data_IF_750536741609
#
_entry.id   IF_750536741609
#
_cell.length_a   1.000
_cell.length_b   1.000
_cell.length_c   1.000
_cell.angle_alpha   90.00
_cell.angle_beta   90.00
_cell.angle_gamma   90.00
#
_symmetry.space_group_name_H-M   'P 1'
#
loop_
_entity.id
_entity.type
_entity.pdbx_description
1 polymer ?
#
# COMPACT_ATOMS: atom_id res chain seq x y z
N UNK A 1 -9.37 7.12 -9.03
CA UNK A 1 -10.66 7.66 -9.58
C UNK A 1 -11.73 7.94 -9.02
N UNK A 2 -12.15 7.56 -8.32
CA UNK A 2 -13.46 7.93 -7.51
C UNK A 2 -13.17 9.52 -6.66
N UNK A 3 -11.66 9.26 -5.99
CA UNK A 3 -11.45 10.43 -5.37
C UNK A 3 -11.40 11.76 -6.27
N UNK A 4 -10.76 11.47 -7.91
CA UNK A 4 -10.92 12.63 -8.46
C UNK A 4 -11.89 13.39 -9.09
N UNK A 5 -13.81 12.40 -8.49
CA UNK A 5 -14.72 12.79 -9.65
C UNK A 5 -15.21 14.15 -8.38
N UNK A 6 -14.73 14.87 -7.23
CA UNK A 6 -14.76 15.79 -6.35
C UNK A 6 -16.62 15.06 -5.88
N UNK A 7 -16.10 13.77 -5.13
CA UNK A 7 -17.67 13.15 -4.61
C UNK A 7 -18.39 14.11 -3.62
N UNK A 8 -17.77 15.03 -3.40
CA UNK A 8 -18.00 16.03 -2.09
C UNK A 8 -19.89 16.69 -2.39
N UNK A 9 -19.35 17.09 -4.06
CA UNK A 9 -20.67 18.01 -4.75
C UNK A 9 -22.04 16.50 -4.34
N UNK A 10 -21.69 15.34 -4.17
CA UNK A 10 -22.99 15.25 -4.22
C UNK A 10 -23.46 14.36 -2.92
N UNK A 11 -22.24 14.94 -2.29
CA UNK A 11 -23.24 14.88 -0.18
C UNK A 11 -24.39 15.56 -0.01
N UNK A 12 -25.10 14.94 0.77
CA UNK A 12 -25.99 15.56 1.59
C UNK A 12 -25.85 16.84 2.26
N UNK A 13 -26.18 17.78 2.53
CA UNK A 13 -26.05 19.31 3.30
C UNK A 13 -27.08 18.97 4.77
N UNK A 14 -26.81 17.67 5.24
CA UNK A 14 -27.36 17.26 6.68
C UNK A 14 -26.01 17.37 7.85
N UNK A 15 -26.43 17.26 8.86
CA UNK A 15 -25.60 17.22 10.21
C UNK A 15 -24.54 16.14 9.90
N UNK A 16 -25.08 14.79 9.08
CA UNK A 16 -24.06 14.01 9.20
C UNK A 16 -24.15 14.41 7.33
N UNK A 17 -22.63 14.65 6.87
CA UNK A 17 -22.39 14.51 5.71
C UNK A 17 -22.34 12.78 5.21
N UNK A 18 -23.18 12.53 4.38
CA UNK A 18 -22.74 11.18 3.57
C UNK A 18 -23.63 11.17 2.45
N UNK A 19 -23.09 9.86 1.32
CA UNK A 19 -23.63 9.94 -0.12
C UNK A 19 -24.94 9.09 -0.13
N UNK A 20 -25.58 9.91 -0.64
CA UNK A 20 -26.78 8.98 -1.28
C UNK A 20 -26.48 7.94 -2.09
N UNK A 21 -26.95 6.30 -2.23
CA UNK A 21 -27.34 5.46 -2.95
C UNK A 21 -27.78 5.87 -4.34
N UNK A 22 -28.67 6.73 -4.24
CA UNK A 22 -29.50 6.89 -5.88
C UNK A 22 -28.85 8.04 -6.44
N UNK A 23 -27.81 9.08 -5.57
CA UNK A 23 -26.92 9.89 -6.49
C UNK A 23 -26.11 9.40 -6.91
N UNK A 24 -25.12 7.96 -6.66
CA UNK A 24 -23.80 7.46 -6.91
C UNK A 24 -24.65 6.36 -8.40
N UNK A 25 -25.46 6.06 -8.76
CA UNK A 25 -26.30 5.66 -9.41
C UNK A 25 -25.83 6.70 -10.84
N UNK A 26 -26.22 7.93 -10.31
CA UNK A 26 -26.16 8.85 -11.21
C UNK A 26 -24.80 9.30 -11.65
N UNK A 27 -23.53 9.06 -10.94
CA UNK A 27 -22.78 9.25 -11.79
C UNK A 27 -21.76 9.35 -13.21
N UNK A 28 -21.58 10.16 -13.52
CA UNK A 28 -21.37 9.61 -15.46
C UNK A 28 -19.53 9.51 -14.78
N UNK A 29 -19.32 8.27 -15.60
CA UNK A 29 -17.65 8.57 -15.49
C UNK A 29 -17.09 7.70 -16.58
N UNK A 30 -16.13 7.94 -17.50
CA UNK A 30 -15.69 7.91 -18.86
C UNK A 30 -15.43 6.21 -19.22
N UNK A 31 -15.89 5.61 -19.71
CA UNK A 31 -15.66 4.22 -19.77
C UNK A 31 -14.92 3.84 -21.64
N UNK A 32 -13.53 3.81 -21.26
CA UNK A 32 -12.78 4.28 -22.73
C UNK A 32 -13.08 2.59 -23.36
N UNK A 33 -12.41 2.26 -24.45
CA UNK A 33 -12.46 1.12 -24.79
C UNK A 33 -11.90 -0.17 -24.32
N UNK A 34 -12.35 -1.53 -24.22
CA UNK A 34 -12.24 -2.80 -23.40
C UNK A 34 -10.47 -2.73 -23.47
N UNK A 35 -10.09 -2.61 -25.09
CA UNK A 35 -8.08 -2.71 -24.93
C UNK A 35 -7.60 -1.64 -23.79
N UNK A 36 -8.07 -0.34 -23.86
CA UNK A 36 -7.23 0.99 -22.74
C UNK A 36 -7.85 0.17 -21.74
N UNK A 37 -8.97 0.12 -21.23
CA UNK A 37 -9.37 -0.66 -19.97
C UNK A 37 -8.06 -1.78 -19.41
N UNK A 38 -7.81 -2.77 -20.20
CA UNK A 38 -7.14 -3.94 -19.70
C UNK A 38 -5.53 -3.10 -19.51
N UNK A 39 -5.03 -2.13 -20.85
CA UNK A 39 -3.77 -1.76 -20.47
C UNK A 39 -3.62 -0.45 -19.16
N UNK A 40 -4.74 -0.35 -19.03
CA UNK A 40 -5.06 0.83 -17.76
C UNK A 40 -4.84 0.16 -16.34
N UNK A 41 -5.43 -0.79 -16.60
CA UNK A 41 -5.73 -1.94 -15.02
C UNK A 41 -4.40 -2.50 -14.77
N UNK A 42 -3.05 -2.89 -15.69
CA UNK A 42 -2.25 -3.64 -15.95
C UNK A 42 -1.17 -2.80 -15.75
N UNK A 43 -0.95 -1.87 -15.84
CA UNK A 43 0.09 -0.56 -15.22
C UNK A 43 -0.89 -0.25 -13.92
N UNK A 44 -1.73 -0.52 -13.36
CA UNK A 44 -2.21 0.35 -11.99
C UNK A 44 -1.98 -0.79 -11.01
N UNK A 45 -2.64 -2.11 -11.19
CA UNK A 45 -2.23 -3.22 -10.99
C UNK A 45 -0.33 -3.56 -10.45
N UNK A 46 0.33 -3.21 -11.37
CA UNK A 46 1.56 -3.41 -11.24
C UNK A 46 1.78 -1.92 -10.11
N UNK A 47 1.82 -1.43 -10.38
CA UNK A 47 2.04 -0.10 -9.23
C UNK A 47 1.69 -0.74 -8.05
N UNK A 48 0.28 -0.98 -8.06
CA UNK A 48 -0.28 -1.61 -6.19
C UNK A 48 0.71 -2.49 -6.08
N UNK A 49 1.02 -3.39 -6.08
CA UNK A 49 1.70 -4.44 -5.96
C UNK A 49 3.11 -4.37 -5.69
N UNK A 50 3.66 -3.42 -6.29
CA UNK A 50 5.21 -2.60 -5.93
C UNK A 50 5.02 -1.80 -5.10
N UNK A 51 4.10 -0.77 -4.54
CA UNK A 51 4.30 0.12 -3.31
C UNK A 51 3.14 -0.85 -2.37
N UNK A 52 2.28 -1.36 -2.66
CA UNK A 52 1.51 -2.02 -1.39
C UNK A 52 1.30 -3.37 -0.72
N UNK A 53 1.40 -4.11 -1.92
CA UNK A 53 1.61 -5.73 -1.68
C UNK A 53 2.81 -6.15 -0.42
N UNK A 54 2.10 -6.70 0.84
CA UNK A 54 2.79 -6.93 1.64
C UNK A 54 3.67 -8.64 1.35
N UNK A 55 3.75 -9.28 0.13
CA UNK A 55 3.74 -10.50 -0.46
C UNK A 55 5.16 -10.06 -1.55
N UNK A 56 4.96 -9.07 -2.36
CA UNK A 56 5.75 -8.73 -3.53
C UNK A 56 6.51 -7.36 -3.55
N UNK A 57 6.53 -6.51 -2.82
CA UNK A 57 6.40 -5.17 -3.14
C UNK A 57 7.25 -4.34 -1.93
N UNK A 58 7.50 -3.17 -1.88
CA UNK A 58 8.33 -2.31 -1.25
C UNK A 58 7.99 -2.80 -0.01
N UNK A 59 6.74 -3.22 1.04
CA UNK A 59 6.76 -3.73 2.31
C UNK A 59 7.64 -5.03 2.76
N UNK A 60 6.96 -5.92 2.13
CA UNK A 60 8.23 -7.35 1.70
C UNK A 60 9.90 -6.69 2.21
N UNK A 61 10.47 -5.91 0.77
CA UNK A 61 11.42 -5.39 1.24
C UNK A 61 11.82 -4.93 2.49
N UNK A 62 11.52 -3.99 2.25
CA UNK A 62 11.66 -3.22 3.98
C UNK A 62 11.86 -4.20 5.14
N UNK A 63 10.45 -5.38 5.32
CA UNK A 63 10.83 -6.57 6.19
C UNK A 63 11.82 -7.54 6.54
N UNK A 64 12.27 -7.88 4.88
CA UNK A 64 13.48 -8.34 5.01
C UNK A 64 14.65 -7.47 5.31
N UNK A 65 14.67 -6.16 4.98
CA UNK A 65 15.88 -5.63 5.69
C UNK A 65 15.72 -5.87 6.68
N UNK A 66 15.05 -5.36 7.46
CA UNK A 66 14.86 -5.06 9.25
C UNK A 66 15.29 -6.10 9.72
N UNK A 67 15.09 -7.14 8.97
CA UNK A 67 15.26 -8.49 9.73
C UNK A 67 16.73 -8.57 9.67
N UNK A 68 17.40 -8.64 8.15
CA UNK A 68 18.71 -8.61 7.95
C UNK A 68 19.64 -7.44 8.77
N UNK A 69 19.29 -6.27 8.87
CA UNK A 69 19.96 -5.49 10.04
C UNK A 69 19.90 -5.95 11.61
N UNK A 70 18.71 -6.38 12.24
CA UNK A 70 18.74 -7.25 13.07
C UNK A 70 19.50 -7.89 13.48
N UNK A 71 19.77 -9.26 12.72
CA UNK A 71 20.25 -9.98 12.96
C UNK A 71 22.25 -9.56 12.48
N UNK A 72 22.45 -8.84 11.65
CA UNK A 72 23.30 -8.29 11.79
C UNK A 72 24.31 -7.25 12.95
N UNK A 73 23.11 -6.71 13.54
CA UNK A 73 23.65 -6.00 14.90
C UNK A 73 24.04 -6.84 15.80
N UNK A 74 22.73 -7.82 16.23
CA UNK A 74 23.05 -9.12 17.10
C UNK A 74 25.14 -9.43 16.87
N UNK A 75 24.84 -10.21 15.65
CA UNK A 75 26.15 -10.45 15.36
C UNK A 75 27.71 -9.62 16.03
N UNK A 76 27.50 -8.52 15.67
CA UNK A 76 28.56 -6.82 15.87
C UNK A 76 28.25 -7.13 17.49
N UNK A 77 27.19 -7.19 18.04
CA UNK A 77 27.23 -7.05 19.59
C UNK A 77 27.49 -8.04 20.72
N UNK A 78 27.65 -9.65 19.89
CA UNK A 78 27.84 -10.50 20.02
C UNK A 78 29.79 -10.66 20.64
N UNK A 79 30.18 -10.20 21.23
CA UNK A 79 31.82 -10.46 21.65
C UNK A 79 32.14 -11.56 22.08
N UNK A 80 32.77 -12.31 21.68
CA UNK A 80 33.51 -13.50 21.77
C UNK A 80 33.52 -13.33 23.64
N UNK A 81 32.62 -14.12 24.25
CA UNK A 81 33.33 -14.46 26.13
C UNK A 81 34.80 -14.78 25.83
N UNK A 82 35.94 -13.76 26.05
CA UNK A 82 37.21 -13.84 26.62
C UNK A 82 36.79 -14.87 27.97
N UNK A 83 36.51 -16.25 28.09
CA UNK A 83 37.31 -17.10 28.83
C UNK A 83 37.84 -16.56 29.36
N UNK A 84 37.68 -16.43 30.83
CA UNK A 84 38.55 -16.30 31.51
C UNK A 84 38.97 -17.85 32.30
N UNK A 85 40.27 -17.84 31.65
CA UNK A 85 40.78 -18.96 31.81
C UNK A 85 41.18 -18.53 33.38
N UNK A 86 40.92 -19.20 33.89
CA UNK A 86 41.18 -20.10 35.08
C UNK A 86 42.69 -19.58 35.86
N UNK A 87 41.90 -18.95 36.91
CA UNK A 87 43.47 -18.70 38.05
C UNK A 87 44.76 -18.20 38.58
#
# INVERSE_FOLDING_TARGET
MLTLMNLNQYASKSAQPGLAVGKLESLRIPIPSLAEQARIVAILDKFDTLTNSISHGLPREIALRQQQYEYYREQLLTFPQHNRLEK
#
